data_IF_065651926129
#
_entry.id   IF_065651926129
#
_cell.length_a   1.000
_cell.length_b   1.000
_cell.length_c   1.000
_cell.angle_alpha   90.00
_cell.angle_beta   90.00
_cell.angle_gamma   90.00
#
_symmetry.space_group_name_H-M   'P 1'
#
loop_
_entity.id
_entity.type
_entity.pdbx_description
1 polymer ?
#
# COMPACT_ATOMS: atom_id res chain seq x y z
N UNK A 1 -15.99 -66.68 32.43
CA UNK A 1 -15.18 -65.39 33.80
C UNK A 1 -15.32 -64.34 32.33
N UNK A 2 -16.61 -63.68 32.46
CA UNK A 2 -16.62 -61.77 31.85
C UNK A 2 -15.99 -61.20 32.80
N UNK A 3 -15.44 -60.13 32.43
CA UNK A 3 -14.68 -59.20 32.49
C UNK A 3 -15.23 -57.75 32.22
N UNK A 4 -16.06 -57.45 32.69
CA UNK A 4 -16.81 -55.77 31.49
C UNK A 4 -15.99 -55.29 32.15
N UNK A 5 -14.67 -54.79 30.97
CA UNK A 5 -14.19 -53.26 31.08
C UNK A 5 -15.19 -51.97 30.44
N UNK A 6 -15.03 -50.83 31.45
CA UNK A 6 -15.72 -49.77 31.61
C UNK A 6 -15.04 -48.90 30.20
N UNK A 7 -16.00 -48.98 29.28
CA UNK A 7 -16.38 -47.90 28.30
C UNK A 7 -16.34 -46.52 28.71
N UNK A 8 -15.48 -46.02 28.48
CA UNK A 8 -15.07 -44.55 28.81
C UNK A 8 -16.18 -44.42 27.33
N UNK A 9 -16.57 -43.11 27.52
CA UNK A 9 -17.11 -42.32 26.19
C UNK A 9 -15.69 -41.59 25.18
N UNK A 10 -15.37 -42.14 24.19
CA UNK A 10 -14.15 -41.66 23.68
C UNK A 10 -14.21 -40.00 23.49
N UNK A 11 -15.59 -39.81 23.07
CA UNK A 11 -15.59 -38.17 22.74
C UNK A 11 -16.07 -37.26 23.99
N UNK A 12 -15.61 -37.84 25.07
CA UNK A 12 -15.44 -36.78 26.51
C UNK A 12 -14.09 -36.63 26.30
N UNK A 13 -13.44 -37.65 25.84
CA UNK A 13 -11.45 -37.27 25.91
C UNK A 13 -10.80 -36.68 25.16
N UNK A 14 -11.58 -36.53 23.76
CA UNK A 14 -11.07 -35.43 22.81
C UNK A 14 -11.02 -33.90 23.35
N UNK A 15 -12.85 -33.81 24.10
CA UNK A 15 -13.26 -32.41 24.57
C UNK A 15 -12.64 -32.01 25.45
N UNK A 16 -12.15 -32.59 26.43
CA UNK A 16 -11.55 -32.23 27.48
C UNK A 16 -9.78 -31.69 26.87
N UNK A 17 -8.79 -32.43 26.11
CA UNK A 17 -7.47 -32.18 25.41
C UNK A 17 -8.03 -31.02 24.85
N UNK A 18 -8.73 -30.90 23.61
CA UNK A 18 -8.97 -29.74 23.08
C UNK A 18 -9.18 -28.63 23.73
N UNK A 19 -9.75 -28.50 25.09
CA UNK A 19 -10.21 -27.46 26.09
C UNK A 19 -9.26 -26.96 26.67
N UNK A 20 -7.92 -27.79 26.96
CA UNK A 20 -6.99 -27.93 27.56
C UNK A 20 -5.47 -27.01 26.92
N UNK A 21 -5.74 -27.34 25.40
CA UNK A 21 -4.85 -26.67 24.62
C UNK A 21 -5.24 -25.61 24.41
N UNK A 22 -6.52 -25.18 23.92
CA UNK A 22 -6.57 -23.62 24.19
C UNK A 22 -6.88 -23.01 25.03
N UNK A 23 -7.21 -23.49 26.53
CA UNK A 23 -6.33 -22.68 27.54
C UNK A 23 -4.96 -22.10 27.74
N UNK A 24 -4.01 -23.59 27.23
CA UNK A 24 -2.95 -23.18 27.18
C UNK A 24 -2.39 -22.01 26.19
N UNK A 25 -2.93 -22.12 25.18
CA UNK A 25 -2.74 -20.89 23.62
C UNK A 25 -3.24 -19.76 24.33
N UNK A 26 -4.35 -19.71 24.94
CA UNK A 26 -4.57 -18.00 25.92
C UNK A 26 -3.45 -17.90 26.59
N UNK A 27 -3.48 -18.59 27.63
CA UNK A 27 -2.50 -18.28 28.49
C UNK A 27 -1.30 -17.78 28.06
N UNK A 28 -0.81 -18.86 27.30
CA UNK A 28 0.81 -17.86 26.43
C UNK A 28 0.52 -16.69 25.61
N UNK A 29 -0.60 -16.31 24.92
CA UNK A 29 -0.84 -14.93 24.58
C UNK A 29 -1.03 -13.87 26.02
N UNK A 30 -1.76 -14.33 26.86
CA UNK A 30 -1.73 -13.58 27.82
C UNK A 30 -0.57 -12.93 28.41
N UNK A 31 0.53 -13.95 28.57
CA UNK A 31 1.69 -13.95 29.35
C UNK A 31 2.83 -12.88 28.40
N UNK A 32 2.25 -13.03 26.84
CA UNK A 32 3.08 -12.05 26.10
C UNK A 32 2.48 -10.80 25.99
N UNK A 33 1.40 -10.72 25.90
CA UNK A 33 0.48 -9.29 26.36
C UNK A 33 1.03 -8.18 27.60
N UNK A 34 1.56 -9.15 29.18
CA UNK A 34 1.48 -9.04 30.08
C UNK A 34 3.37 -8.48 30.57
N UNK A 35 4.04 -9.28 29.09
CA UNK A 35 5.55 -8.80 28.98
C UNK A 35 5.39 -7.55 28.57
N UNK A 36 4.43 -7.48 27.32
CA UNK A 36 4.75 -6.04 26.89
C UNK A 36 4.52 -4.75 27.46
N UNK A 37 2.90 -4.98 28.30
CA UNK A 37 2.08 -4.03 28.88
C UNK A 37 3.63 -3.77 30.39
N UNK A 38 4.39 -5.05 30.98
CA UNK A 38 5.41 -4.16 31.73
C UNK A 38 6.35 -3.23 30.84
N UNK A 39 6.99 -3.78 29.84
CA UNK A 39 8.14 -2.61 28.80
C UNK A 39 7.21 -1.58 28.54
N UNK A 40 6.09 -0.84 28.76
CA UNK A 40 5.75 0.17 27.92
C UNK A 40 6.07 1.25 29.14
N UNK A 41 6.41 1.21 30.33
CA UNK A 41 7.01 2.32 31.29
C UNK A 41 8.67 2.54 30.95
N UNK A 42 9.47 1.28 29.70
CA UNK A 42 10.51 1.62 29.59
C UNK A 42 10.73 2.46 28.23
N UNK A 43 9.47 2.75 27.28
CA UNK A 43 9.44 3.65 26.04
C UNK A 43 9.33 5.27 26.65
N UNK A 44 10.12 5.73 26.62
CA UNK A 44 10.28 7.40 26.50
C UNK A 44 9.48 8.07 26.26
N UNK A 45 8.10 8.12 27.46
CA UNK A 45 7.33 9.14 26.80
C UNK A 45 7.41 10.58 26.47
N UNK A 46 7.63 10.48 25.15
CA UNK A 46 7.67 11.71 24.62
C UNK A 46 6.41 12.87 25.42
N UNK A 47 6.88 13.57 25.70
CA UNK A 47 5.80 14.35 26.53
C UNK A 47 4.48 14.52 25.20
N UNK A 48 3.16 14.57 25.39
CA UNK A 48 2.61 14.66 23.91
C UNK A 48 2.64 15.88 23.33
N UNK A 49 3.09 15.86 22.23
CA UNK A 49 3.45 17.14 21.42
C UNK A 49 1.95 16.98 21.00
N UNK A 50 1.04 17.84 21.71
CA UNK A 50 -0.28 18.34 20.81
C UNK A 50 -0.03 19.26 19.46
N UNK A 51 0.36 17.86 18.78
CA UNK A 51 -0.03 18.09 16.54
C UNK A 51 0.55 16.83 16.34
N UNK A 52 0.36 16.01 16.69
CA UNK A 52 0.61 14.97 16.23
C UNK A 52 -0.65 14.53 14.74
N UNK A 53 -1.07 15.91 14.31
CA UNK A 53 -1.46 15.98 12.91
C UNK A 53 -0.55 15.73 12.14
N UNK A 54 -0.25 14.19 11.60
CA UNK A 54 0.41 13.76 10.60
C UNK A 54 -0.26 14.27 8.97
N UNK A 55 -0.85 14.53 9.21
CA UNK A 55 -1.30 15.70 7.96
C UNK A 55 -0.19 16.22 7.29
N UNK A 56 0.54 15.85 6.58
CA UNK A 56 1.47 16.32 6.01
C UNK A 56 1.15 17.57 5.34
N UNK A 57 1.23 18.86 5.93
CA UNK A 57 0.72 20.40 5.20
C UNK A 57 1.19 19.90 3.83
N UNK A 58 0.04 20.01 2.83
CA UNK A 58 0.01 19.63 1.77
C UNK A 58 0.13 20.80 1.64
N UNK A 59 1.23 21.64 0.90
CA UNK A 59 1.42 22.81 0.23
C UNK A 59 0.62 22.98 -1.00
N UNK A 60 -0.95 23.46 -0.91
CA UNK A 60 -2.34 23.24 -1.91
C UNK A 60 -1.35 24.04 -3.12
N UNK A 61 -0.23 24.69 -3.18
CA UNK A 61 0.40 24.83 -4.62
C UNK A 61 1.03 23.99 -5.21
N UNK A 62 1.53 22.61 -4.33
CA UNK A 62 2.17 21.78 -4.71
C UNK A 62 1.92 21.12 -6.27
N UNK A 63 1.93 20.66 -7.47
CA UNK A 63 1.91 20.42 -8.70
C UNK A 63 2.78 19.17 -8.99
N UNK A 64 3.52 18.13 -8.15
CA UNK A 64 4.27 17.59 -8.71
C UNK A 64 3.94 16.51 -8.22
N UNK A 65 3.80 15.12 -9.07
CA UNK A 65 2.98 13.65 -8.71
C UNK A 65 4.05 12.96 -9.16
N UNK A 66 4.50 11.85 -8.70
CA UNK A 66 5.15 11.07 -8.75
C UNK A 66 5.06 9.47 -8.73
N UNK A 67 5.59 9.08 -10.40
CA UNK A 67 5.14 7.73 -10.59
C UNK A 67 6.47 7.14 -10.45
N UNK A 68 5.56 5.78 -9.81
CA UNK A 68 6.90 4.76 -9.53
C UNK A 68 6.55 3.65 -10.77
N UNK A 69 7.29 2.57 -11.60
CA UNK A 69 7.39 1.94 -12.25
C UNK A 69 8.37 0.42 -12.64
N UNK A 70 7.63 -0.58 -13.09
CA UNK A 70 8.82 -1.18 -13.32
C UNK A 70 9.76 -0.78 -14.47
N UNK A 71 9.55 -1.65 -15.65
CA UNK A 71 9.82 -2.16 -16.75
C UNK A 71 9.43 -1.61 -17.83
N UNK A 72 7.73 -1.23 -17.70
CA UNK A 72 7.04 -0.44 -18.99
C UNK A 72 7.21 0.63 -18.92
N UNK A 73 8.06 1.26 -20.04
CA UNK A 73 8.62 2.72 -20.33
C UNK A 73 7.04 3.09 -21.39
N UNK A 74 5.97 2.29 -21.55
CA UNK A 74 5.11 2.56 -22.59
C UNK A 74 4.22 3.00 -21.50
N UNK A 75 4.10 2.56 -20.78
CA UNK A 75 2.47 2.69 -19.95
C UNK A 75 3.41 3.92 -18.76
N UNK A 76 4.29 3.84 -18.62
CA UNK A 76 4.90 5.43 -17.85
C UNK A 76 5.23 6.38 -18.63
N UNK A 77 5.32 6.26 -19.98
CA UNK A 77 5.35 7.74 -20.43
C UNK A 77 4.08 7.96 -21.32
N UNK A 78 3.20 7.02 -21.35
CA UNK A 78 1.41 7.76 -21.51
C UNK A 78 1.06 8.21 -20.19
N UNK A 79 0.96 7.54 -19.09
CA UNK A 79 0.76 8.49 -17.63
C UNK A 79 1.65 9.36 -17.63
N UNK A 80 2.89 9.65 -17.61
CA UNK A 80 3.43 11.76 -17.48
C UNK A 80 2.82 12.23 -18.48
N UNK A 81 2.57 11.77 -19.44
CA UNK A 81 1.86 12.99 -20.42
C UNK A 81 0.42 12.70 -19.80
N UNK A 82 -0.43 11.97 -19.82
CA UNK A 82 -1.82 12.26 -18.92
C UNK A 82 -1.60 13.39 -17.82
N UNK A 83 -0.67 12.90 -16.94
CA UNK A 83 -0.03 14.04 -15.79
C UNK A 83 -0.40 15.30 -16.06
N UNK A 84 0.37 15.57 -17.36
CA UNK A 84 0.92 16.71 -18.05
C UNK A 84 0.20 17.54 -18.50
N UNK A 85 -1.23 16.66 -19.29
CA UNK A 85 -2.23 17.18 -20.02
C UNK A 85 -3.03 17.66 -18.56
N UNK A 86 -3.12 17.35 -17.93
CA UNK A 86 -4.19 17.64 -16.52
C UNK A 86 -3.23 18.92 -15.68
N UNK A 87 -1.71 19.31 -16.08
CA UNK A 87 -1.61 20.82 -15.50
C UNK A 87 -0.93 20.38 -14.09
N UNK A 88 -0.15 18.90 -14.34
CA UNK A 88 0.84 18.64 -12.92
C UNK A 88 1.83 18.08 -13.72
N UNK A 89 2.93 18.69 -12.49
CA UNK A 89 4.51 17.74 -13.19
C UNK A 89 4.18 16.68 -12.60
N UNK A 90 4.72 15.38 -13.95
CA UNK A 90 5.22 14.02 -13.25
C UNK A 90 7.01 13.95 -13.02
N UNK A 91 7.16 13.48 -11.70
CA UNK A 91 8.60 13.25 -11.28
C UNK A 91 8.47 11.71 -11.19
N UNK A 92 9.39 11.09 -12.13
CA UNK A 92 9.85 9.46 -11.92
C UNK A 92 11.28 9.05 -11.43
N UNK A 93 11.01 8.87 -10.27
CA UNK A 93 12.63 8.62 -9.53
C UNK A 93 13.41 7.98 -10.17
N UNK A 94 13.35 6.86 -11.38
CA UNK A 94 14.47 6.39 -11.76
C UNK A 94 15.14 7.23 -12.51
N UNK A 95 14.86 8.16 -13.37
CA UNK A 95 14.99 9.47 -14.12
C UNK A 95 15.72 10.69 -13.81
N UNK A 96 16.13 10.48 -12.06
CA UNK A 96 16.45 11.50 -11.30
C UNK A 96 17.51 11.37 -11.00
N UNK A 97 19.17 12.44 -11.36
CA UNK A 97 20.23 12.23 -11.14
C UNK A 97 20.53 11.39 -10.12
N UNK A 98 21.32 10.18 -10.17
CA UNK A 98 22.39 9.20 -9.26
C UNK A 98 23.28 10.03 -8.18
N UNK A 99 22.67 10.78 -7.42
CA UNK A 99 24.17 12.06 -6.34
C UNK A 99 24.51 10.51 -5.83
N UNK A 100 24.55 9.74 -5.61
CA UNK A 100 25.16 8.31 -4.72
C UNK A 100 23.56 8.25 -3.47
N UNK A 101 22.88 8.60 -3.96
CA UNK A 101 21.55 8.48 -2.88
C UNK A 101 20.52 7.41 -3.03
N UNK A 102 20.45 6.78 -1.74
CA UNK A 102 19.62 5.30 -2.00
C UNK A 102 18.29 5.60 -2.87
N UNK A 103 17.51 4.68 -2.87
CA UNK A 103 16.23 5.13 -3.23
C UNK A 103 15.29 5.91 -1.94
N UNK A 104 15.50 5.24 -0.88
CA UNK A 104 14.50 6.03 0.16
C UNK A 104 14.84 7.10 0.39
N UNK A 105 16.81 7.77 0.22
CA UNK A 105 16.71 8.91 -0.08
C UNK A 105 16.61 10.23 -0.71
N UNK A 106 15.88 9.17 -2.29
CA UNK A 106 15.14 10.25 -3.64
C UNK A 106 14.04 10.14 -2.95
N UNK A 107 13.18 9.18 -2.47
CA UNK A 107 11.89 9.16 -2.34
C UNK A 107 11.99 10.15 -1.06
N UNK A 108 12.45 10.65 -0.19
CA UNK A 108 12.34 11.73 0.68
C UNK A 108 12.98 12.85 0.41
N UNK A 109 13.86 13.14 -0.90
CA UNK A 109 13.94 14.28 -1.64
C UNK A 109 12.81 14.49 -2.44
N UNK A 110 11.61 14.15 -2.70
CA UNK A 110 11.42 14.49 -3.48
C UNK A 110 9.59 13.80 -2.78
N UNK A 111 9.45 14.13 -0.89
CA UNK A 111 7.98 13.82 -0.52
C UNK A 111 7.26 15.10 -0.56
N UNK A 112 7.29 16.21 -0.90
CA UNK A 112 6.56 17.16 -1.04
C UNK A 112 5.56 17.01 -2.43
N UNK A 113 4.94 15.98 -3.26
CA UNK A 113 4.33 15.57 -3.65
C UNK A 113 2.78 15.41 -3.51
N UNK A 114 1.86 16.19 -4.01
CA UNK A 114 0.82 16.19 -4.03
C UNK A 114 -0.24 14.70 -3.75
N UNK A 115 0.53 13.88 -4.42
CA UNK A 115 -0.24 12.65 -5.49
C UNK A 115 0.85 11.29 -5.78
N UNK A 116 0.60 10.24 -5.61
CA UNK A 116 1.75 8.90 -5.96
C UNK A 116 1.03 8.34 -7.25
N UNK A 117 1.18 7.88 -8.11
CA UNK A 117 0.76 6.58 -9.19
C UNK A 117 2.10 5.68 -9.06
N UNK A 118 1.15 4.46 -8.76
CA UNK A 118 1.85 3.22 -8.86
C UNK A 118 1.74 2.12 -9.78
N UNK A 119 2.41 1.89 -10.76
CA UNK A 119 2.41 1.46 -12.18
C UNK A 119 2.80 -0.33 -12.12
N UNK A 120 1.65 -0.73 -11.67
CA UNK A 120 1.76 -2.32 -11.36
C UNK A 120 1.67 -2.89 -13.05
N UNK A 121 2.77 -3.77 -13.28
CA UNK A 121 2.71 -4.04 -14.35
C UNK A 121 3.73 -5.67 -14.59
N UNK A 122 3.81 -6.42 -15.50
CA UNK A 122 4.06 -7.92 -15.22
C UNK A 122 4.99 -7.94 -15.57
N UNK A 123 6.16 -7.48 -14.52
CA UNK A 123 7.71 -7.45 -14.85
C UNK A 123 7.97 -8.71 -14.07
N UNK A 124 7.65 -9.12 -13.28
CA UNK A 124 8.44 -10.45 -12.93
C UNK A 124 7.35 -11.53 -12.75
N UNK A 125 7.84 -12.74 -12.17
CA UNK A 125 6.92 -14.00 -12.02
C UNK A 125 7.02 -14.51 -10.45
N UNK A 126 6.46 -14.84 -9.45
CA UNK A 126 6.72 -15.30 -8.50
C UNK A 126 5.76 -16.25 -8.03
N UNK A 127 5.92 -17.18 -6.92
CA UNK A 127 4.70 -18.59 -6.50
C UNK A 127 4.92 -18.38 -4.81
N UNK A 128 4.30 -18.70 -4.20
CA UNK A 128 4.19 -18.92 -2.90
C UNK A 128 5.20 -19.94 -2.80
N UNK A 129 5.47 -20.42 -1.71
CA UNK A 129 6.06 -21.71 -1.50
C UNK A 129 5.79 -23.17 -1.36
N UNK A 130 4.70 -22.87 -0.93
CA UNK A 130 3.54 -24.22 -0.54
C UNK A 130 2.63 -24.02 -2.17
N UNK A 131 2.65 -23.13 -3.62
CA UNK A 131 1.76 -23.38 -4.44
C UNK A 131 2.32 -23.10 -5.47
N UNK A 132 3.05 -24.19 -6.46
CA UNK A 132 3.76 -23.42 -7.50
C UNK A 132 3.44 -23.06 -8.85
N UNK A 133 2.03 -22.75 -8.45
CA UNK A 133 1.75 -21.67 -9.09
C UNK A 133 2.42 -20.40 -9.53
N UNK A 134 3.31 -20.30 -10.76
CA UNK A 134 3.68 -18.68 -10.87
C UNK A 134 2.44 -17.88 -11.41
N UNK A 135 2.32 -16.76 -10.56
CA UNK A 135 1.71 -15.80 -11.22
C UNK A 135 3.03 -14.52 -11.63
N UNK A 136 1.97 -13.55 -12.45
CA UNK A 136 2.57 -12.89 -12.61
C UNK A 136 2.74 -11.73 -11.51
N UNK A 137 3.72 -10.74 -11.66
CA UNK A 137 3.91 -9.36 -10.28
C UNK A 137 4.44 -8.41 -10.63
N UNK A 138 3.93 -7.43 -9.87
CA UNK A 138 4.77 -6.23 -10.19
C UNK A 138 6.50 -6.61 -9.55
N UNK A 139 7.24 -5.76 -10.16
CA UNK A 139 8.70 -5.72 -9.55
C UNK A 139 8.74 -5.44 -8.17
N UNK A 140 9.49 -6.00 -7.32
CA UNK A 140 9.61 -5.91 -5.68
C UNK A 140 10.08 -4.89 -5.28
N UNK A 141 10.97 -4.12 -6.47
CA UNK A 141 10.98 -2.30 -5.70
C UNK A 141 9.84 -1.89 -5.83
N UNK A 142 8.79 -2.02 -6.84
CA UNK A 142 7.67 -1.27 -6.96
C UNK A 142 6.61 -1.20 -5.94
N UNK A 143 6.35 -2.24 -5.44
CA UNK A 143 5.77 -2.80 -4.41
C UNK A 143 6.33 -2.61 -3.23
N UNK A 144 7.36 -2.40 -3.03
CA UNK A 144 8.22 -1.42 -1.68
C UNK A 144 7.99 -0.16 -1.64
N UNK A 145 8.22 0.64 -2.88
CA UNK A 145 8.18 2.02 -2.97
C UNK A 145 6.56 2.15 -2.65
N UNK A 146 5.58 1.24 -3.06
CA UNK A 146 4.22 1.58 -3.11
C UNK A 146 3.78 1.48 -1.52
N UNK A 147 4.69 0.41 -0.78
CA UNK A 147 3.83 0.43 1.09
C UNK A 147 5.09 1.94 1.58
N UNK A 148 6.04 2.85 0.71
CA UNK A 148 6.67 3.50 1.35
C UNK A 148 5.87 4.63 1.30
N UNK A 149 4.97 4.83 -0.55
CA UNK A 149 4.66 5.92 -0.09
C UNK A 149 3.31 6.21 0.45
N UNK A 150 2.09 4.92 0.28
CA UNK A 150 1.00 4.85 1.78
C UNK A 150 1.64 5.74 3.12
N UNK A 151 2.66 4.98 4.03
CA UNK A 151 3.28 5.38 4.98
C UNK A 151 3.40 6.81 4.54
N UNK A 152 3.99 7.34 3.59
CA UNK A 152 4.40 8.54 3.91
C UNK A 152 3.34 9.68 3.20
N UNK A 153 2.98 9.86 2.60
CA UNK A 153 1.58 10.65 1.45
C UNK A 153 0.35 10.14 2.16
N UNK A 154 0.03 9.00 3.27
CA UNK A 154 -1.51 8.64 3.61
C UNK A 154 -2.25 7.67 1.81
N UNK A 155 -2.70 6.84 2.37
CA UNK A 155 -3.38 5.96 1.47
C UNK A 155 -4.31 6.27 0.17
N UNK A 156 -4.64 7.41 0.09
CA UNK A 156 -5.56 8.64 -0.19
C UNK A 156 -5.09 9.26 -1.15
N UNK A 157 -4.09 9.40 -1.12
CA UNK A 157 -2.79 10.36 -1.92
C UNK A 157 -2.08 8.71 -2.89
N UNK A 158 -2.41 8.20 -2.96
CA UNK A 158 -1.61 6.83 -3.50
C UNK A 158 -2.71 5.78 -4.13
N UNK A 159 -2.19 5.88 -5.79
CA UNK A 159 -2.99 5.27 -6.26
C UNK A 159 -2.54 4.05 -7.46
N UNK A 160 -2.92 2.78 -6.92
CA UNK A 160 -1.78 1.95 -7.89
C UNK A 160 -2.62 1.58 -9.13
N UNK A 161 -1.78 2.01 -10.28
CA UNK A 161 -2.92 1.86 -12.03
C UNK A 161 -1.90 0.37 -12.38
N UNK A 162 -3.42 -1.03 -12.57
CA UNK A 162 -3.08 -2.06 -12.84
C UNK A 162 -3.35 -2.36 -14.39
N UNK A 163 -1.93 -2.95 -14.88
CA UNK A 163 -2.02 -3.52 -15.93
C UNK A 163 -1.75 -4.91 -16.11
N UNK A 164 -3.13 -5.49 -16.96
CA UNK A 164 -3.38 -7.07 -17.20
C UNK A 164 -3.45 -7.72 -15.28
N UNK A 165 -3.22 -8.91 -15.92
CA UNK A 165 -4.01 -9.42 -13.99
C UNK A 165 -2.63 -9.46 -13.64
N UNK A 166 -2.14 -8.86 -12.67
CA UNK A 166 -0.79 -9.07 -11.71
C UNK A 166 -1.47 -9.00 -10.32
N UNK A 167 -0.68 -10.12 -10.07
CA UNK A 167 -0.76 -9.99 -8.55
C UNK A 167 -1.13 -9.42 -7.08
N UNK A 168 -1.54 -8.93 -6.86
CA UNK A 168 -1.61 -7.85 -5.75
C UNK A 168 -1.08 -8.07 -4.70
N UNK A 169 -0.50 -6.83 -3.84
CA UNK A 169 -0.42 -7.50 -2.05
C UNK A 169 -1.41 -7.48 -1.57
N UNK A 170 -1.90 -8.52 -0.52
CA UNK A 170 -2.61 -9.01 0.17
C UNK A 170 -3.04 -7.59 1.49
N UNK A 171 -3.84 -7.23 1.86
CA UNK A 171 -4.42 -6.69 3.47
C UNK A 171 -4.08 -4.97 3.37
N UNK A 172 -3.41 -4.54 2.08
CA UNK A 172 -3.91 -3.19 1.64
C UNK A 172 -4.61 -2.91 1.48
N UNK A 173 -5.96 -3.00 2.16
CA UNK A 173 -7.37 -2.29 2.16
C UNK A 173 -7.21 -0.84 2.37
N UNK A 174 -8.03 0.00 1.43
CA UNK A 174 -8.11 1.16 1.67
C UNK A 174 -7.49 1.92 0.25
N UNK A 175 -6.73 1.22 -0.50
CA UNK A 175 -5.71 1.75 -1.24
C UNK A 175 -6.27 1.92 -2.46
N UNK A 176 -7.14 2.91 -3.72
CA UNK A 176 -7.39 2.95 -4.80
C UNK A 176 -6.63 2.04 -5.82
N UNK A 177 -7.22 1.00 -6.05
CA UNK A 177 -6.42 0.20 -7.53
C UNK A 177 -7.71 0.62 -8.90
N UNK A 178 -6.69 1.51 -9.72
CA UNK A 178 -7.40 1.53 -10.93
C UNK A 178 -6.65 0.47 -11.88
N UNK A 179 -7.99 -0.29 -12.88
CA UNK A 179 -7.40 -0.91 -14.07
C UNK A 179 -6.89 -0.33 -15.20
N UNK A 180 -6.20 -0.62 -15.78
CA UNK A 180 -5.39 0.09 -17.28
C UNK A 180 -6.26 -0.39 -18.37
N UNK A 181 -6.61 0.65 -18.95
CA UNK A 181 -7.47 -0.14 -20.19
C UNK A 181 -6.96 0.54 -21.32
N UNK A 182 -6.78 -0.21 -22.98
CA UNK A 182 -5.81 0.72 -23.67
C UNK A 182 -6.90 1.80 -24.48
N UNK A 183 -8.20 2.02 -24.11
CA UNK A 183 -9.02 2.65 -24.38
C UNK A 183 -9.14 4.22 -23.75
N UNK A 184 -8.43 4.65 -22.61
CA UNK A 184 -7.93 5.46 -21.46
C UNK A 184 -9.31 5.48 -20.51
N UNK A 185 -9.93 4.18 -20.04
CA UNK A 185 -11.20 4.90 -19.12
C UNK A 185 -10.30 4.92 -17.70
N UNK A 186 -9.36 4.93 -17.58
CA UNK A 186 -8.15 4.87 -16.14
C UNK A 186 -8.21 6.24 -16.05
N UNK A 187 -7.85 7.02 -17.16
CA UNK A 187 -7.38 8.57 -17.46
C UNK A 187 -8.82 9.03 -16.62
N UNK A 188 -10.38 8.76 -17.03
CA UNK A 188 -11.57 9.98 -15.94
C UNK A 188 -11.30 8.81 -14.62
N UNK A 189 -10.90 7.57 -14.32
CA UNK A 189 -10.72 7.08 -12.67
C UNK A 189 -9.70 7.55 -11.89
N UNK A 190 -8.47 8.05 -12.59
CA UNK A 190 -7.38 8.77 -11.75
C UNK A 190 -7.74 10.30 -11.51
N UNK A 191 -8.48 10.85 -12.84
CA UNK A 191 -8.90 11.97 -12.70
C UNK A 191 -10.04 12.03 -11.65
N UNK A 192 -11.17 11.66 -11.53
CA UNK A 192 -11.92 11.85 -10.16
C UNK A 192 -10.98 11.39 -8.87
N UNK A 193 -9.74 10.85 -8.71
CA UNK A 193 -9.45 10.64 -7.58
C UNK A 193 -8.66 12.10 -7.00
N UNK A 194 -8.04 12.77 -8.04
CA UNK A 194 -7.15 13.97 -7.98
C UNK A 194 -8.27 14.82 -8.04
N UNK A 195 -9.70 14.78 -8.22
CA UNK A 195 -10.92 15.69 -7.88
C UNK A 195 -11.17 15.94 -6.33
N UNK A 196 -11.17 14.28 -5.86
CA UNK A 196 -11.53 14.38 -4.38
C UNK A 196 -10.43 15.19 -3.25
N UNK A 197 -9.49 15.43 -3.83
CA UNK A 197 -8.15 15.23 -3.01
C UNK A 197 -8.24 16.98 -3.12
N UNK A 198 -8.91 17.80 -3.48
CA UNK A 198 -8.96 18.73 -4.00
C UNK A 198 -7.68 19.50 -4.68
N UNK A 199 -6.87 18.55 -5.35
CA UNK A 199 -5.50 18.79 -6.16
C UNK A 199 -6.42 19.53 -7.60
N UNK A 200 -7.18 19.23 -7.75
CA UNK A 200 -7.69 19.89 -9.35
C UNK A 200 -7.92 21.34 -9.01
N UNK A 201 -6.92 22.28 -10.12
CA UNK A 201 -6.62 23.85 -9.70
C UNK A 201 -8.62 24.02 -10.79
N UNK A 202 -9.04 25.05 -10.59
CA UNK A 202 -9.89 25.76 -11.22
C UNK A 202 -9.57 25.99 -12.55
N UNK A 203 -10.05 25.26 -13.58
CA UNK A 203 -9.85 25.87 -14.84
C UNK A 203 -10.89 27.01 -14.99
N UNK A 204 -10.59 28.38 -14.91
CA UNK A 204 -11.30 29.03 -15.32
C UNK A 204 -12.06 29.02 -16.87
N UNK A 205 -13.51 28.94 -16.44
CA UNK A 205 -14.32 28.65 -18.05
C UNK A 205 -13.60 29.53 -19.01
N UNK A 206 -13.68 28.83 -20.23
CA UNK A 206 -13.19 29.50 -22.01
C UNK A 206 -13.97 30.75 -21.96
N UNK A 207 -13.44 31.70 -22.26
CA UNK A 207 -13.86 32.98 -22.32
C UNK A 207 -14.37 32.99 -23.75
N UNK A 208 -15.40 31.73 -23.99
CA UNK A 208 -16.30 31.86 -25.39
C UNK A 208 -17.34 31.45 -25.32
N UNK A 209 -17.98 31.91 -24.25
CA UNK A 209 -19.69 30.93 -24.01
C UNK A 209 -20.43 32.83 -23.38
N UNK A 210 -19.80 33.89 -24.40
CA UNK A 210 -20.32 34.75 -24.04
C UNK A 210 -20.96 35.46 -25.85
#
# INVERSE_FOLDING_TARGET
YRVYGRTGDPTRLFGEDIIKEAKQQINEKVVCLESIMGQLPLIPQTAPNDNNDRSVKVNMGNKDVFIVHGHDSGLKNEVARFITDMGYNPIILHEQPNTGKTIIEKIEAFTNVCYAIVLYTPCDKGASKDCPNVQPRARQNVVFEHGYLIGKLGRERVCALIKEEVEKPGDVDGVVYVSYDGRGAWKKDIAKEFNTLGCLLYTSPSPRDT
#
